data_IF_933602593710
#
_entry.id   IF_933602593710
#
_cell.length_a   1.000
_cell.length_b   1.000
_cell.length_c   1.000
_cell.angle_alpha   90.00
_cell.angle_beta   90.00
_cell.angle_gamma   90.00
#
_symmetry.space_group_name_H-M   'P 1'
#
loop_
_entity.id
_entity.type
_entity.pdbx_description
1 polymer ?
#
# COMPACT_ATOMS: atom_id res chain seq x y z
N UNK A 1 10.29 15.56 -19.85
CA UNK A 1 9.55 15.13 -19.11
C UNK A 1 9.77 15.77 -18.21
N UNK A 2 9.14 16.80 -17.46
CA UNK A 2 10.23 18.00 -16.27
C UNK A 2 9.78 17.02 -15.12
N UNK A 3 11.51 17.21 -14.81
CA UNK A 3 11.82 16.55 -13.51
C UNK A 3 11.21 17.37 -12.01
N UNK A 4 10.34 16.57 -12.15
CA UNK A 4 9.35 16.60 -10.03
C UNK A 4 10.81 17.11 -9.43
N UNK A 5 11.46 18.38 -9.32
CA UNK A 5 12.31 18.61 -7.97
C UNK A 5 11.51 17.73 -6.94
N UNK A 6 11.92 16.95 -6.34
CA UNK A 6 12.34 16.20 -5.55
C UNK A 6 12.78 16.98 -4.09
N UNK A 7 11.79 17.32 -3.62
CA UNK A 7 12.09 18.25 -2.07
C UNK A 7 12.68 17.30 -1.21
N UNK A 8 13.97 17.56 -1.34
CA UNK A 8 14.97 16.13 -0.16
C UNK A 8 14.74 16.23 0.93
N UNK A 9 14.93 17.56 1.05
CA UNK A 9 14.24 18.60 2.39
C UNK A 9 12.88 17.90 2.96
N UNK A 10 12.11 17.10 2.37
CA UNK A 10 10.48 16.67 2.81
C UNK A 10 10.64 15.43 2.42
N UNK A 11 11.90 14.54 1.93
CA UNK A 11 11.96 13.03 1.94
C UNK A 11 12.57 12.37 3.33
N UNK A 12 13.87 13.39 3.19
CA UNK A 12 14.60 13.40 4.92
C UNK A 12 13.70 13.88 6.39
N UNK A 13 13.07 14.76 6.00
CA UNK A 13 11.91 14.62 7.38
C UNK A 13 11.16 13.44 7.53
N UNK A 14 10.48 13.01 6.02
CA UNK A 14 9.55 11.87 6.56
C UNK A 14 10.78 10.73 7.23
N UNK A 15 11.44 10.47 7.21
CA UNK A 15 12.11 8.91 6.90
C UNK A 15 12.44 9.91 8.43
N UNK A 16 13.32 10.39 8.54
CA UNK A 16 13.71 10.91 10.24
C UNK A 16 12.39 10.33 11.46
N UNK A 17 11.08 11.01 10.77
CA UNK A 17 9.76 10.85 11.54
C UNK A 17 9.47 9.28 11.50
N UNK A 18 9.68 8.36 10.72
CA UNK A 18 9.68 7.29 10.97
C UNK A 18 10.41 6.51 11.52
N UNK A 19 11.66 6.96 11.59
CA UNK A 19 13.09 6.43 12.79
C UNK A 19 12.45 6.81 13.82
N UNK A 20 11.86 7.98 14.27
CA UNK A 20 11.63 8.26 15.90
C UNK A 20 10.07 7.85 15.99
N UNK A 21 9.54 7.31 15.13
CA UNK A 21 8.16 5.97 15.48
C UNK A 21 8.50 4.84 15.64
N UNK A 22 10.06 4.62 15.77
CA UNK A 22 10.64 3.31 15.75
C UNK A 22 10.37 2.58 14.54
N UNK A 23 10.77 2.93 13.21
CA UNK A 23 10.54 1.97 12.49
C UNK A 23 11.82 1.59 11.97
N UNK A 24 12.01 0.66 11.95
CA UNK A 24 13.49 -0.04 10.65
C UNK A 24 13.31 -0.06 9.51
N UNK A 25 14.73 0.39 9.18
CA UNK A 25 15.13 0.98 7.74
C UNK A 25 15.46 -0.49 7.23
N UNK A 26 15.06 -0.67 6.07
CA UNK A 26 15.40 -1.57 5.07
C UNK A 26 16.49 -1.45 4.07
N UNK A 27 16.85 -2.61 4.06
CA UNK A 27 18.02 -2.24 2.38
C UNK A 27 17.67 -2.52 1.04
N UNK A 28 16.54 -2.57 1.03
CA UNK A 28 15.48 -2.59 -0.30
C UNK A 28 14.86 -1.45 -0.51
N UNK A 29 14.90 -0.53 -1.70
CA UNK A 29 14.37 0.69 -1.85
C UNK A 29 12.66 0.35 -2.78
N UNK A 30 11.95 1.34 -2.57
CA UNK A 30 10.93 1.53 -3.29
C UNK A 30 11.19 1.60 -4.92
N UNK A 31 10.28 0.57 -5.40
CA UNK A 31 10.48 0.67 -7.07
C UNK A 31 9.94 1.89 -7.74
N UNK A 32 9.23 2.37 -7.24
CA UNK A 32 8.20 3.92 -7.62
C UNK A 32 9.07 4.79 -7.18
N UNK A 33 9.79 5.12 -6.54
CA UNK A 33 10.56 6.73 -5.99
C UNK A 33 12.03 6.41 -5.59
N UNK A 34 12.71 4.94 -5.42
CA UNK A 34 13.85 5.12 -5.29
C UNK A 34 14.43 5.36 -3.65
N UNK A 35 12.99 5.73 -2.79
CA UNK A 35 13.60 5.98 -1.11
C UNK A 35 13.54 4.59 -0.79
N UNK A 36 14.46 4.49 0.21
CA UNK A 36 14.77 3.23 1.81
C UNK A 36 13.19 2.65 1.98
N UNK A 37 12.77 1.69 2.12
CA UNK A 37 11.48 0.76 2.44
C UNK A 37 11.78 1.03 4.02
N UNK A 38 11.00 0.59 4.75
CA UNK A 38 10.82 0.73 5.96
C UNK A 38 10.07 -0.06 6.75
N UNK A 39 9.92 -0.71 7.92
CA UNK A 39 9.21 -1.87 8.29
C UNK A 39 8.93 -1.25 9.52
N UNK A 40 7.55 -1.03 9.79
CA UNK A 40 6.89 -0.82 11.21
C UNK A 40 7.13 -1.80 12.21
N UNK A 41 6.91 -1.86 13.54
CA UNK A 41 7.21 -2.41 14.89
C UNK A 41 6.38 -3.70 14.71
N UNK A 42 4.37 -3.52 14.19
CA UNK A 42 3.82 -4.64 13.75
C UNK A 42 4.57 -5.38 12.58
N UNK A 43 5.71 -5.25 12.11
CA UNK A 43 6.06 -6.22 10.79
C UNK A 43 5.71 -5.67 9.43
N UNK A 44 5.03 -4.85 8.94
CA UNK A 44 4.42 -4.26 7.57
C UNK A 44 5.43 -3.37 7.13
N UNK A 45 5.34 -3.77 6.44
CA UNK A 45 6.82 -3.07 5.32
C UNK A 45 5.92 -1.78 4.54
N UNK A 46 6.93 -0.68 4.19
CA UNK A 46 6.21 0.63 3.43
C UNK A 46 7.30 1.73 3.32
N UNK A 47 6.70 2.15 1.78
CA UNK A 47 7.33 3.25 1.69
C UNK A 47 7.07 4.60 2.36
N UNK A 48 7.84 5.03 3.30
CA UNK A 48 7.36 5.96 3.90
C UNK A 48 7.21 7.67 3.09
N UNK A 49 7.47 7.69 2.49
CA UNK A 49 7.63 8.47 1.47
C UNK A 49 6.16 8.46 0.45
N UNK A 50 6.43 7.64 -0.42
CA UNK A 50 4.97 7.48 -1.09
C UNK A 50 3.69 6.70 -0.13
N UNK A 51 3.77 6.56 1.08
CA UNK A 51 2.88 6.23 1.67
C UNK A 51 1.85 4.41 1.33
N UNK A 52 2.74 3.88 0.50
CA UNK A 52 2.19 2.46 -0.13
C UNK A 52 2.49 1.21 0.39
N UNK A 53 1.97 0.53 0.79
CA UNK A 53 2.35 -0.93 1.46
C UNK A 53 3.12 -1.65 0.77
N UNK A 54 4.44 -2.32 1.12
CA UNK A 54 5.31 -2.90 0.02
C UNK A 54 5.27 -4.77 0.44
N UNK A 55 5.29 -5.32 -0.19
CA UNK A 55 5.21 -7.01 0.49
C UNK A 55 6.40 -7.82 -0.27
N UNK A 56 7.41 -7.43 0.65
CA UNK A 56 8.83 -8.58 -0.05
C UNK A 56 8.35 -9.62 -0.10
N UNK A 57 8.87 -10.11 -1.61
CA UNK A 57 9.26 -11.42 -1.64
C UNK A 57 10.17 -11.92 -1.80
N UNK A 58 10.56 -13.37 -1.46
CA UNK A 58 12.28 -13.56 -1.60
C UNK A 58 11.86 -14.25 -3.04
N UNK A 59 11.08 -14.34 -3.85
CA UNK A 59 11.50 -15.30 -4.97
C UNK A 59 10.03 -14.64 -5.86
N UNK A 60 10.77 -14.74 -7.55
CA UNK A 60 9.91 -14.16 -8.45
C UNK A 60 8.75 -15.19 -8.59
N UNK A 61 8.22 -16.62 -7.96
CA UNK A 61 7.27 -17.22 -7.74
C UNK A 61 6.52 -16.99 -6.98
N UNK A 62 7.11 -16.43 -5.27
CA UNK A 62 6.04 -16.08 -4.79
C UNK A 62 5.82 -14.51 -4.81
N UNK A 63 6.41 -13.83 -5.70
CA UNK A 63 6.05 -12.16 -6.05
C UNK A 63 4.67 -12.36 -7.15
N UNK A 64 4.86 -13.43 -7.70
CA UNK A 64 3.38 -13.55 -8.92
C UNK A 64 2.45 -14.64 -8.20
N UNK A 65 2.92 -15.11 -6.74
CA UNK A 65 1.41 -15.56 -6.02
C UNK A 65 0.66 -14.39 -4.89
N UNK A 66 1.54 -13.56 -4.91
CA UNK A 66 0.51 -12.87 -4.69
C UNK A 66 0.19 -11.71 -5.07
N UNK A 67 0.72 -11.38 -6.11
CA UNK A 67 0.02 -10.58 -7.22
C UNK A 67 -1.53 -11.16 -7.32
N UNK A 68 -1.35 -12.64 -8.01
CA UNK A 68 -2.46 -13.42 -7.29
C UNK A 68 -4.15 -13.31 -6.70
N UNK A 69 -3.13 -13.15 -5.48
CA UNK A 69 -3.76 -13.06 -4.19
C UNK A 69 -4.52 -11.79 -4.15
N UNK A 70 -3.73 -10.80 -4.67
CA UNK A 70 -4.11 -9.20 -4.51
C UNK A 70 -4.99 -8.97 -5.08
N UNK A 71 -4.84 -9.47 -6.53
CA UNK A 71 -6.11 -9.28 -7.61
C UNK A 71 -7.50 -9.89 -7.41
N UNK A 72 -7.29 -11.19 -6.90
CA UNK A 72 -8.72 -11.87 -6.20
C UNK A 72 -9.01 -10.77 -4.95
N UNK A 73 -8.47 -10.66 -3.90
CA UNK A 73 -9.05 -9.88 -2.93
C UNK A 73 -9.84 -8.61 -3.66
N UNK A 74 -9.03 -7.65 -4.69
CA UNK A 74 -9.76 -6.82 -5.28
C UNK A 74 -10.94 -6.99 -6.02
N UNK A 75 -11.08 -7.99 -6.61
CA UNK A 75 -11.88 -9.04 -7.24
C UNK A 75 -13.35 -8.84 -6.58
N UNK A 76 -13.19 -9.70 -5.36
CA UNK A 76 -13.86 -10.17 -4.21
C UNK A 76 -14.65 -8.39 -3.69
N UNK A 77 -13.78 -7.75 -3.59
CA UNK A 77 -14.17 -6.79 -2.81
C UNK A 77 -15.37 -5.91 -3.84
N UNK A 78 -15.02 -5.68 -4.71
CA UNK A 78 -15.51 -5.12 -5.83
C UNK A 78 -16.84 -5.83 -6.38
N UNK A 79 -16.83 -6.94 -6.42
CA UNK A 79 -17.88 -8.06 -6.09
C UNK A 79 -19.43 -7.79 -5.15
N UNK A 80 -18.70 -7.60 -3.82
CA UNK A 80 -19.14 -7.51 -2.61
C UNK A 80 -19.88 -6.10 -2.65
N UNK A 81 -19.22 -5.25 -2.92
CA UNK A 81 -19.40 -3.51 -3.05
C UNK A 81 -20.71 -3.74 -4.39
N UNK A 82 -20.51 -4.22 -5.14
CA UNK A 82 -22.14 -4.19 -6.55
C UNK A 82 -23.08 -4.77 -6.12
N UNK A 83 -22.71 -5.93 -5.17
CA UNK A 83 -23.74 -6.99 -4.58
C UNK A 83 -24.68 -6.08 -3.70
N UNK A 84 -23.78 -5.25 -3.02
CA UNK A 84 -24.60 -4.34 -1.93
C UNK A 84 -25.44 -3.39 -2.84
N UNK A 85 -25.08 -2.87 -3.39
CA UNK A 85 -25.38 -1.63 -4.45
C UNK A 85 -26.95 -2.04 -5.01
N UNK A 86 -26.93 -3.32 -5.58
CA UNK A 86 -28.00 -3.88 -6.43
C UNK A 86 -28.96 -4.61 -5.28
N UNK A 87 -28.44 -5.20 -4.18
CA UNK A 87 -29.41 -5.29 -2.71
C UNK A 87 -30.60 -3.92 -2.42
N UNK A 88 -29.24 -2.62 -2.76
CA UNK A 88 -30.46 -1.16 -2.14
C UNK A 88 -31.14 -1.49 -3.01
N UNK A 89 -31.01 -1.10 -4.43
CA UNK A 89 -32.00 -1.39 -5.19
C UNK A 89 -33.26 -2.40 -5.41
N UNK A 90 -33.04 -3.11 -4.78
CA UNK A 90 -34.57 -4.39 -4.82
C UNK A 90 -34.48 -4.63 -3.53
N UNK A 91 -34.38 -4.29 -2.26
CA UNK A 91 -34.77 -3.68 -1.08
C UNK A 91 -34.50 -2.39 -0.70
N UNK A 92 -35.41 -1.26 -0.74
CA UNK A 92 -35.61 -0.35 -0.31
C UNK A 92 -35.74 -0.11 0.78
N UNK A 93 -34.89 0.33 1.55
CA UNK A 93 -35.34 0.40 3.02
C UNK A 93 -36.68 1.35 2.93
N UNK A 94 -37.68 0.48 3.47
CA UNK A 94 -38.98 1.13 3.86
C UNK A 94 -38.56 1.81 4.92
N UNK A 95 -39.31 3.20 4.96
CA UNK A 95 -39.56 3.73 6.27
C UNK A 95 -40.46 2.86 6.93
N UNK A 96 -39.71 3.17 7.66
CA UNK A 96 -40.60 2.59 9.93
C UNK A 96 -39.28 2.41 10.65
#
# INVERSE_FOLDING_TARGET
>A
MPDEIIDEGTRAKKMAEALKRGFKMLEDTCPRCGTPLFQKPNGEVVCVYCGIPVILVSSEEEAEEQKVRMRLIGIRDILSSKLEEMLRDFYPKESS
#
